data_IF_772943640411
#
_entry.id   IF_772943640411
#
_cell.length_a   1.000
_cell.length_b   1.000
_cell.length_c   1.000
_cell.angle_alpha   90.00
_cell.angle_beta   90.00
_cell.angle_gamma   90.00
#
_symmetry.space_group_name_H-M   'P 1'
#
loop_
_entity.id
_entity.type
_entity.pdbx_description
1 polymer ?
#
# COMPACT_ATOMS: atom_id res chain seq x y z
N UNK A 1 2.84 23.35 -2.82
CA UNK A 1 3.54 22.00 -3.30
C UNK A 1 3.12 20.74 -2.33
N UNK A 2 4.56 20.68 -1.53
CA UNK A 2 4.08 20.09 0.00
C UNK A 2 2.77 19.40 0.51
N UNK A 3 1.41 19.94 0.33
CA UNK A 3 0.51 19.85 0.96
C UNK A 3 -0.67 19.38 -0.17
N UNK A 4 -0.42 19.96 -1.65
CA UNK A 4 -1.28 19.35 -2.87
C UNK A 4 -0.45 17.64 -3.24
N UNK A 5 0.68 17.94 -2.77
CA UNK A 5 1.03 16.05 -3.60
C UNK A 5 0.95 15.14 -1.55
N UNK A 6 0.89 15.96 -0.55
CA UNK A 6 -0.03 14.66 0.28
C UNK A 6 -1.32 14.90 0.16
N UNK A 7 -1.97 15.56 -0.28
CA UNK A 7 -3.60 15.42 -0.60
C UNK A 7 -3.46 14.50 -1.41
N UNK A 8 -2.74 14.84 -2.49
CA UNK A 8 -2.59 13.24 -3.89
C UNK A 8 -2.71 12.27 -3.25
N UNK A 9 -1.17 11.61 -2.49
CA UNK A 9 -0.87 10.87 -2.10
C UNK A 9 -2.18 10.54 -1.22
N UNK A 10 -3.03 11.22 -0.10
CA UNK A 10 -3.64 10.40 0.42
C UNK A 10 -5.40 9.98 -0.49
N UNK A 11 -5.30 10.59 -1.34
CA UNK A 11 -6.72 10.14 -2.55
C UNK A 11 -6.71 9.07 -3.39
N UNK A 12 -5.08 8.91 -3.55
CA UNK A 12 -4.51 7.65 -4.11
C UNK A 12 -4.54 6.47 -3.04
N UNK A 13 -4.11 6.95 -2.06
CA UNK A 13 -3.93 5.56 -0.99
C UNK A 13 -5.41 5.00 -0.69
N UNK A 14 -6.51 6.13 -0.11
CA UNK A 14 -8.07 5.58 -0.21
C UNK A 14 -8.22 4.69 -2.06
N UNK A 15 -7.83 5.73 -2.57
CA UNK A 15 -8.60 4.73 -4.11
C UNK A 15 -8.05 3.35 -4.36
N UNK A 16 -6.39 2.74 -3.81
CA UNK A 16 -6.27 1.77 -3.95
C UNK A 16 -6.74 0.79 -2.81
N UNK A 17 -6.55 1.48 -1.13
CA UNK A 17 -7.01 0.19 -0.19
C UNK A 17 -8.85 -0.04 -0.17
N UNK A 18 -9.72 0.75 -0.83
CA UNK A 18 -11.24 0.67 -0.66
C UNK A 18 -11.62 0.38 -2.18
N UNK A 19 -12.08 1.20 -3.01
CA UNK A 19 -12.41 0.56 -4.26
C UNK A 19 -11.59 -0.28 -5.45
N UNK A 20 -10.26 -0.04 -5.04
CA UNK A 20 -9.45 -1.25 -6.10
C UNK A 20 -8.65 -2.22 -5.22
N UNK A 21 -9.23 -2.30 -4.07
CA UNK A 21 -8.92 -3.69 -3.57
C UNK A 21 -10.32 -4.85 -3.37
N UNK A 22 -10.69 -5.37 -4.12
CA UNK A 22 -11.37 -6.04 -4.13
C UNK A 22 -11.71 -6.95 -3.31
N UNK A 23 -12.85 -7.86 -2.61
CA UNK A 23 -12.89 -8.81 -1.48
C UNK A 23 -12.06 -9.74 -1.74
N UNK A 24 -11.73 -10.44 -3.75
CA UNK A 24 -11.11 -11.48 -3.40
C UNK A 24 -9.95 -11.08 -3.41
N UNK A 25 -9.26 -9.75 -3.16
CA UNK A 25 -7.55 -9.54 -3.17
C UNK A 25 -8.08 -9.46 -1.78
N UNK A 26 -8.35 -8.89 -0.92
CA UNK A 26 -8.84 -9.01 0.25
C UNK A 26 -8.38 -9.96 1.07
N UNK A 27 -9.29 -11.24 0.95
CA UNK A 27 -9.02 -12.34 1.11
C UNK A 27 -7.72 -13.07 0.60
N UNK A 28 -7.44 -12.79 -0.78
CA UNK A 28 -6.30 -13.48 -1.25
C UNK A 28 -4.98 -13.18 -0.65
N UNK A 29 -4.77 -12.05 -0.70
CA UNK A 29 -3.63 -11.46 -0.17
C UNK A 29 -2.75 -11.99 1.51
N UNK A 30 -4.41 -12.43 2.33
CA UNK A 30 -3.99 -13.14 3.95
C UNK A 30 -3.37 -14.50 3.23
N UNK A 31 -2.22 -14.93 3.52
CA UNK A 31 -1.76 -16.21 3.72
C UNK A 31 -2.59 -17.62 4.46
N UNK A 32 -3.20 -16.96 5.33
CA UNK A 32 -4.28 -17.68 6.47
C UNK A 32 -5.01 -17.63 6.06
N UNK A 33 -5.79 -16.83 4.62
CA UNK A 33 -7.26 -17.28 4.30
C UNK A 33 -7.33 -17.73 3.00
N UNK A 34 -6.24 -17.75 2.39
CA UNK A 34 -6.69 -18.14 0.80
C UNK A 34 -6.74 -18.62 0.62
N UNK A 35 -5.77 -20.01 1.14
CA UNK A 35 -6.31 -21.30 0.83
C UNK A 35 -7.43 -21.93 0.29
N UNK A 36 -8.30 -21.27 1.45
CA UNK A 36 -9.92 -21.72 1.31
C UNK A 36 -10.65 -20.55 0.50
N UNK A 37 -9.78 -19.81 0.06
CA UNK A 37 -10.11 -18.96 -1.09
C UNK A 37 -10.54 -18.68 -2.30
N UNK A 38 -9.29 -19.21 -2.69
CA UNK A 38 -8.74 -19.52 -4.36
C UNK A 38 -7.84 -19.77 -4.51
N UNK A 39 -7.74 -20.57 -5.77
CA UNK A 39 -6.42 -21.08 -6.54
C UNK A 39 -5.22 -20.13 -6.65
N UNK A 40 -5.38 -19.05 -6.54
CA UNK A 40 -4.13 -17.65 -7.00
C UNK A 40 -3.40 -17.81 -5.79
N UNK A 41 -2.42 -17.85 -5.47
CA UNK A 41 -1.10 -17.76 -4.42
C UNK A 41 -1.28 -16.39 -3.38
N UNK A 42 -1.32 -16.66 -2.69
CA UNK A 42 -1.28 -15.31 -1.45
C UNK A 42 -0.08 -13.97 -1.90
N UNK A 43 0.74 -14.40 -2.41
CA UNK A 43 1.99 -13.28 -2.47
C UNK A 43 1.61 -13.09 -4.17
N UNK A 44 1.23 -13.53 -5.05
CA UNK A 44 0.46 -12.70 -5.77
C UNK A 44 -0.98 -11.80 -5.91
N UNK A 45 -1.98 -12.11 -5.01
CA UNK A 45 -2.11 -10.68 -4.37
C UNK A 45 -1.65 -9.78 -3.63
N UNK A 46 -1.09 -10.20 -2.64
CA UNK A 46 -0.15 -9.12 -2.32
C UNK A 46 0.58 -8.30 -3.21
N UNK A 47 1.61 -8.74 -3.57
CA UNK A 47 2.09 -7.68 -4.23
C UNK A 47 0.93 -7.49 -5.76
N UNK A 48 0.10 -7.93 -6.63
CA UNK A 48 -0.91 -6.67 -6.80
C UNK A 48 -1.71 -5.70 -6.35
N UNK A 49 -1.47 -6.02 -5.07
CA UNK A 49 -2.42 -4.38 -4.06
C UNK A 49 -0.86 -4.02 -3.67
N UNK A 50 -0.09 -4.29 -3.40
CA UNK A 50 0.76 -3.30 -2.96
C UNK A 50 1.69 -2.65 -4.22
N UNK A 51 1.61 -3.01 -5.57
CA UNK A 51 2.12 -2.76 -6.89
C UNK A 51 1.47 -1.18 -7.24
N UNK A 52 0.23 -1.56 -7.06
CA UNK A 52 -1.11 -0.53 -7.02
C UNK A 52 -0.74 0.81 -6.24
N UNK A 53 -0.27 0.41 -4.92
CA UNK A 53 0.26 1.36 -4.11
C UNK A 53 1.11 2.06 -4.74
N UNK A 54 2.28 1.11 -4.98
CA UNK A 54 3.67 1.68 -5.22
C UNK A 54 3.46 2.78 -6.90
N UNK A 55 2.72 2.23 -7.25
CA UNK A 55 2.40 3.34 -9.12
C UNK A 55 1.63 4.48 -8.87
N UNK A 56 1.19 4.41 -7.88
CA UNK A 56 0.24 5.67 -7.01
C UNK A 56 1.20 6.40 -6.54
N UNK A 57 2.16 6.25 -5.73
CA UNK A 57 3.35 6.64 -5.42
C UNK A 57 3.74 7.36 -6.15
N UNK A 58 4.74 6.57 -6.90
CA UNK A 58 5.58 6.80 -8.31
C UNK A 58 5.17 7.61 -9.11
N UNK A 59 3.72 7.90 -9.53
CA UNK A 59 3.01 8.97 -10.53
C UNK A 59 2.93 10.38 -9.76
N UNK A 60 2.30 10.15 -8.62
CA UNK A 60 2.02 11.60 -7.77
C UNK A 60 3.54 12.25 -7.44
N UNK A 61 4.41 11.31 -7.26
CA UNK A 61 5.86 11.95 -6.76
C UNK A 61 6.94 12.16 -7.80
N UNK A 62 6.32 11.38 -9.12
CA UNK A 62 7.41 11.97 -10.24
C UNK A 62 8.53 11.24 -10.17
N UNK A 63 8.69 9.94 -8.77
CA UNK A 63 9.68 9.28 -8.75
C UNK A 63 9.34 7.76 -8.64
N UNK A 64 9.99 6.99 -9.76
CA UNK A 64 9.76 5.89 -9.80
C UNK A 64 10.69 5.19 -8.55
N UNK A 65 11.54 5.74 -8.03
CA UNK A 65 12.63 5.24 -7.26
C UNK A 65 11.56 5.23 -5.42
N UNK A 66 10.66 6.18 -5.67
CA UNK A 66 10.17 6.23 -4.50
C UNK A 66 8.63 5.57 -4.30
N UNK A 67 8.20 5.47 -5.84
CA UNK A 67 7.18 3.93 -6.36
C UNK A 67 7.81 2.65 -5.74
N UNK A 68 8.76 1.98 -5.84
CA UNK A 68 9.37 1.23 -5.71
C UNK A 68 9.88 0.94 -4.04
N UNK A 69 10.00 1.88 -3.36
CA UNK A 69 10.38 2.00 -2.03
C UNK A 69 8.48 1.63 -1.43
N UNK A 70 7.55 2.56 -2.22
CA UNK A 70 6.15 2.35 -1.54
C UNK A 70 6.14 0.81 -1.81
N UNK A 71 5.86 0.53 -2.61
CA UNK A 71 5.74 -1.29 -3.05
C UNK A 71 6.06 -2.45 -2.02
N UNK A 72 7.55 -1.95 -1.91
CA UNK A 72 8.34 -2.83 -0.62
C UNK A 72 7.61 -2.74 0.63
N UNK A 73 7.47 -1.34 0.90
CA UNK A 73 7.25 -1.13 2.42
C UNK A 73 5.41 -1.65 2.51
N UNK A 74 5.09 -1.40 1.65
CA UNK A 74 3.34 -1.10 1.87
C UNK A 74 3.11 -2.57 1.55
N UNK A 75 4.42 -3.51 0.48
CA UNK A 75 4.19 -5.20 0.80
C UNK A 75 4.28 -5.49 2.46
N UNK A 76 5.25 -5.20 2.90
CA UNK A 76 5.86 -5.36 4.06
C UNK A 76 4.69 -5.12 5.62
N UNK A 77 4.39 -4.26 5.24
CA UNK A 77 3.17 -3.26 6.41
C UNK A 77 1.97 -3.99 6.12
N UNK A 78 1.30 -4.50 5.08
CA UNK A 78 0.52 -5.46 4.76
C UNK A 78 0.77 -6.49 5.21
N UNK A 79 1.47 -7.06 5.08
CA UNK A 79 1.57 -8.55 5.52
C UNK A 79 1.29 -8.70 6.88
N UNK A 80 2.65 -7.91 7.55
CA UNK A 80 2.18 -7.56 9.41
C UNK A 80 0.63 -7.85 9.72
N UNK A 81 -0.29 -6.98 9.22
CA UNK A 81 -1.54 -6.92 9.30
C UNK A 81 -2.29 -7.95 9.30
N UNK A 82 -1.71 -8.88 7.93
CA UNK A 82 -2.66 -9.70 8.02
C UNK A 82 -2.27 -11.37 8.50
N UNK A 83 -0.83 -11.17 9.10
CA UNK A 83 0.03 -11.66 10.12
C UNK A 83 -0.78 -11.49 11.56
N UNK A 84 -1.45 -10.84 11.54
CA UNK A 84 -1.69 -10.30 13.61
C UNK A 84 -1.65 -9.55 13.79
N UNK A 85 -0.05 -9.31 13.14
CA UNK A 85 1.22 -8.64 13.97
C UNK A 85 0.53 -7.59 14.90
N UNK A 86 -0.38 -6.79 13.87
CA UNK A 86 -0.80 -5.34 14.89
C UNK A 86 -2.06 -5.29 13.53
N UNK A 87 -3.15 -4.49 14.10
CA UNK A 87 -4.02 -3.79 13.70
C UNK A 87 -4.67 -3.03 12.69
N UNK A 88 -6.05 -2.97 12.21
CA UNK A 88 -6.32 -1.96 11.11
C UNK A 88 -5.64 -0.51 11.56
N UNK A 89 -6.15 -0.62 12.52
CA UNK A 89 -5.56 1.00 12.81
C UNK A 89 -3.99 1.78 13.41
N UNK A 90 -3.27 0.57 13.46
CA UNK A 90 -1.91 0.62 13.19
C UNK A 90 -1.28 0.41 11.98
N UNK A 91 -2.21 -0.21 11.28
CA UNK A 91 -1.53 -0.61 9.79
C UNK A 91 -1.76 0.81 9.05
N UNK A 92 -3.09 1.70 9.48
CA UNK A 92 -2.75 2.66 8.36
C UNK A 92 -1.94 3.54 8.88
N UNK A 93 -1.47 3.93 10.10
CA UNK A 93 -1.04 4.82 10.37
C UNK A 93 0.72 4.48 10.29
N UNK A 94 0.89 3.57 9.62
CA UNK A 94 2.36 3.28 9.38
C UNK A 94 2.37 3.58 7.83
N UNK A 95 1.06 3.40 7.13
CA UNK A 95 1.08 3.86 5.87
C UNK A 95 1.56 5.22 5.69
N UNK A 96 0.29 6.08 6.72
CA UNK A 96 0.44 7.14 7.03
C UNK A 96 1.43 8.18 6.73
N UNK A 97 2.37 7.31 7.78
CA UNK A 97 3.87 7.78 8.08
C UNK A 97 5.31 7.49 7.30
N UNK A 98 4.45 6.43 6.42
CA UNK A 98 5.56 6.13 4.61
C UNK A 98 5.46 7.11 3.75
N UNK A 99 4.28 7.86 3.89
CA UNK A 99 3.64 8.96 2.51
C UNK A 99 4.21 9.81 3.42
N UNK A 100 4.04 10.41 4.34
CA UNK A 100 5.22 11.51 5.24
C UNK A 100 6.34 11.73 4.28
N UNK A 101 7.19 10.73 5.19
CA UNK A 101 8.62 10.19 5.12
C UNK A 101 8.89 10.51 2.42
N UNK A 102 7.93 9.91 2.41
CA UNK A 102 8.26 9.98 0.74
C UNK A 102 8.05 11.65 0.53
N UNK A 103 7.21 12.39 0.91
CA UNK A 103 7.24 13.75 1.07
C UNK A 103 8.24 14.45 1.24
N UNK A 104 8.86 14.17 2.79
CA UNK A 104 9.58 14.96 2.73
C UNK A 104 11.17 14.67 2.17
N UNK A 105 11.24 13.55 1.28
CA UNK A 105 12.31 13.38 0.39
C UNK A 105 12.06 14.20 -1.09
N UNK A 106 10.51 14.44 -1.27
CA UNK A 106 10.20 14.78 -2.58
C UNK A 106 10.06 16.56 -2.13
N UNK A 107 9.81 16.86 -1.11
CA UNK A 107 9.65 17.78 -0.73
C UNK A 107 10.45 18.93 0.29
N UNK A 108 11.45 18.22 0.33
CA UNK A 108 12.71 18.74 1.20
C UNK A 108 13.46 19.21 0.14
N UNK A 109 13.45 18.87 -1.31
CA UNK A 109 14.22 19.90 -2.68
C UNK A 109 13.23 21.50 -2.56
#
# INVERSE_FOLDING_TARGET
MFWTVFWMLMCGHALADFPLQTADMCLGKNRKLNPAHNTVPWYYWLAAHALIHGGVVGIVTGSAGLGVAEFVAHGLIDFGKCEGVYGFNTDQAFHLVCKLFWISIVGGI
#
